data_IF_336038514417
#
_entry.id   IF_336038514417
#
_cell.length_a   1.000
_cell.length_b   1.000
_cell.length_c   1.000
_cell.angle_alpha   90.00
_cell.angle_beta   90.00
_cell.angle_gamma   90.00
#
_symmetry.space_group_name_H-M   'P 1'
#
loop_
_entity.id
_entity.type
_entity.pdbx_description
1 polymer ?
#
# COMPACT_ATOMS: atom_id res chain seq x y z
N UNK A 1 -22.11 -12.24 1.27
CA UNK A 1 -21.22 -11.57 1.61
C UNK A 1 -20.39 -11.28 0.35
N UNK A 2 -19.80 -9.93 0.05
CA UNK A 2 -19.41 -9.78 -1.08
C UNK A 2 -18.06 -10.51 -0.54
N UNK A 3 -17.37 -11.05 -1.91
CA UNK A 3 -15.96 -11.56 -1.63
C UNK A 3 -14.89 -11.07 -0.89
N UNK A 4 -15.01 -10.06 -0.79
CA UNK A 4 -13.89 -8.88 -0.55
C UNK A 4 -14.20 -7.92 0.61
N UNK A 5 -15.34 -8.81 1.40
CA UNK A 5 -15.72 -8.81 2.95
C UNK A 5 -14.93 -9.99 3.60
N UNK A 6 -14.33 -10.84 3.03
CA UNK A 6 -13.66 -12.09 3.59
C UNK A 6 -12.00 -11.61 3.88
N UNK A 7 -11.83 -11.98 4.78
CA UNK A 7 -9.96 -11.58 4.92
C UNK A 7 -9.07 -12.30 4.39
N UNK A 8 -9.50 -13.61 3.92
CA UNK A 8 -8.74 -14.10 2.81
C UNK A 8 -8.38 -13.70 1.34
N UNK A 9 -9.44 -13.18 0.96
CA UNK A 9 -9.82 -12.32 -0.41
C UNK A 9 -9.31 -11.48 -0.53
N UNK A 10 -9.61 -10.17 0.43
CA UNK A 10 -9.36 -9.00 0.45
C UNK A 10 -7.70 -9.07 0.95
N UNK A 11 -7.36 -10.09 1.67
CA UNK A 11 -5.89 -9.81 1.81
C UNK A 11 -5.14 -10.13 0.78
N UNK A 12 -5.67 -11.07 0.10
CA UNK A 12 -4.59 -11.22 -1.39
C UNK A 12 -5.00 -10.36 -2.95
N UNK A 13 -6.19 -9.78 -2.53
CA UNK A 13 -6.35 -8.37 -4.05
C UNK A 13 -5.64 -7.67 -3.31
N UNK A 14 -5.07 -6.88 -2.25
CA UNK A 14 -4.27 -5.79 -1.49
C UNK A 14 -3.06 -6.34 -2.00
N UNK A 15 -2.15 -8.00 -1.67
CA UNK A 15 -1.20 -7.64 -2.07
C UNK A 15 -0.71 -7.92 -3.72
N UNK A 16 -1.76 -8.59 -4.22
CA UNK A 16 -1.65 -8.35 -5.61
C UNK A 16 -1.21 -7.11 -6.30
N UNK A 17 -2.95 -6.06 -5.84
CA UNK A 17 -2.60 -4.59 -6.11
C UNK A 17 -1.08 -3.84 -6.07
N UNK A 18 -0.41 -3.41 -4.44
CA UNK A 18 0.77 -3.28 -4.35
C UNK A 18 1.67 -4.24 -5.32
N UNK A 19 1.73 -5.15 -5.68
CA UNK A 19 2.91 -5.99 -6.19
C UNK A 19 2.76 -5.24 -7.80
N UNK A 20 1.64 -5.40 -8.52
CA UNK A 20 0.50 -4.82 -9.95
C UNK A 20 1.19 -3.25 -9.55
N UNK A 21 1.16 -2.65 -8.91
CA UNK A 21 1.54 -0.71 -9.08
C UNK A 21 3.21 -1.25 -8.99
N UNK A 22 3.95 -1.93 -7.98
CA UNK A 22 5.72 -2.55 -8.13
C UNK A 22 6.28 -2.38 -9.28
N UNK A 23 5.21 -3.17 -10.35
CA UNK A 23 5.44 -4.15 -11.20
C UNK A 23 5.23 -2.74 -12.40
N UNK A 24 4.08 -2.88 -12.18
CA UNK A 24 3.97 -1.26 -13.29
C UNK A 24 5.22 0.19 -13.30
N UNK A 25 5.24 0.40 -12.03
CA UNK A 25 6.45 1.33 -11.42
C UNK A 25 7.84 0.77 -12.47
N UNK A 26 7.97 0.03 -11.88
CA UNK A 26 9.43 -0.99 -12.74
C UNK A 26 9.65 -0.97 -14.45
N UNK A 27 8.15 -0.93 -14.59
CA UNK A 27 8.16 -0.77 -16.31
C UNK A 27 8.20 0.74 -17.06
N UNK A 28 7.60 1.60 -16.09
CA UNK A 28 7.60 2.95 -16.30
C UNK A 28 8.95 3.82 -15.90
N UNK A 29 9.59 3.32 -15.22
CA UNK A 29 11.11 3.46 -14.33
C UNK A 29 11.73 2.93 -14.75
N UNK A 30 12.73 2.26 -15.41
CA UNK A 30 14.11 1.79 -15.90
C UNK A 30 14.73 1.50 -14.18
N UNK A 31 14.85 3.07 -13.25
CA UNK A 31 15.37 3.26 -12.20
C UNK A 31 14.53 1.98 -11.13
N UNK A 32 13.60 1.67 -11.11
CA UNK A 32 12.84 1.13 -10.34
C UNK A 32 12.29 -0.20 -10.66
N UNK A 33 13.09 -1.17 -12.07
CA UNK A 33 13.53 -2.43 -12.50
C UNK A 33 14.63 -2.74 -12.16
N UNK A 34 14.87 -3.00 -10.40
CA UNK A 34 15.47 -3.33 -9.39
C UNK A 34 15.64 -4.63 -8.27
N UNK A 35 16.00 -5.56 -8.58
CA UNK A 35 16.30 -6.77 -7.33
C UNK A 35 16.36 -6.40 -6.06
N UNK A 36 17.09 -4.95 -5.73
CA UNK A 36 17.30 -4.45 -4.47
C UNK A 36 15.87 -4.66 -3.63
N UNK A 37 14.70 -4.14 -4.30
CA UNK A 37 13.62 -4.05 -3.79
C UNK A 37 13.52 -5.28 -2.68
N UNK A 38 13.77 -4.65 -1.09
CA UNK A 38 13.20 -5.15 0.35
C UNK A 38 11.56 -5.49 0.16
N UNK A 39 11.35 -6.55 0.72
CA UNK A 39 9.90 -7.11 0.55
C UNK A 39 9.52 -7.42 1.98
N UNK A 40 8.08 -6.81 2.77
CA UNK A 40 7.97 -7.46 3.72
C UNK A 40 6.36 -8.08 3.47
N UNK A 41 5.96 -9.25 3.61
CA UNK A 41 4.24 -9.41 3.49
C UNK A 41 3.40 -8.92 4.42
N UNK A 42 3.76 -8.37 5.64
CA UNK A 42 3.47 -8.23 7.13
C UNK A 42 3.13 -8.93 7.49
N UNK A 43 2.18 -8.69 8.55
CA UNK A 43 1.70 -9.71 9.82
C UNK A 43 0.60 -9.90 9.85
N UNK A 44 -0.08 -10.70 9.90
CA UNK A 44 -1.97 -11.35 10.55
C UNK A 44 -1.30 -10.91 11.79
N UNK A 45 -2.75 -10.34 12.22
CA UNK A 45 -3.06 -9.92 13.59
C UNK A 45 -4.42 -10.34 13.94
N UNK A 46 -4.46 -11.19 14.93
CA UNK A 46 -6.48 -11.23 15.19
C UNK A 46 -7.00 -10.80 16.55
N UNK A 47 -7.88 -10.04 16.19
CA UNK A 47 -8.50 -9.04 17.01
C UNK A 47 -9.49 -9.86 17.71
N UNK A 48 -9.99 -8.91 19.12
CA UNK A 48 -10.31 -9.46 20.42
C UNK A 48 -11.62 -10.09 19.64
N UNK A 49 -12.25 -11.43 20.24
CA UNK A 49 -13.56 -11.95 19.37
C UNK A 49 -14.75 -10.64 20.01
N UNK A 50 -15.58 -11.20 18.87
CA UNK A 50 -17.03 -10.69 19.12
C UNK A 50 -17.75 -11.15 20.35
N UNK A 51 -19.01 -10.19 20.34
CA UNK A 51 -20.17 -10.77 21.10
C UNK A 51 -20.78 -12.65 21.32
N UNK A 52 -20.27 -12.75 20.30
CA UNK A 52 -20.75 -14.14 19.56
C UNK A 52 -19.22 -15.09 20.03
N UNK A 53 -18.23 -14.56 19.85
CA UNK A 53 -16.99 -15.22 20.12
C UNK A 53 -16.30 -15.89 18.59
N UNK A 54 -16.62 -14.69 17.59
CA UNK A 54 -15.89 -14.89 16.25
C UNK A 54 -14.91 -13.93 16.10
N UNK A 55 -13.71 -13.85 15.53
CA UNK A 55 -12.54 -13.37 15.73
C UNK A 55 -12.26 -12.78 14.62
N UNK A 56 -12.14 -11.25 14.15
CA UNK A 56 -11.54 -10.75 12.68
C UNK A 56 -9.92 -11.05 12.76
N UNK A 57 -9.45 -10.67 11.80
CA UNK A 57 -7.80 -10.47 11.51
C UNK A 57 -8.04 -9.22 10.62
N UNK A 58 -6.90 -8.93 10.94
CA UNK A 58 -6.18 -7.68 10.25
C UNK A 58 -4.75 -8.20 9.67
N UNK A 59 -4.02 -7.20 8.54
CA UNK A 59 -2.94 -7.31 8.20
C UNK A 59 -2.26 -5.99 7.93
N UNK A 60 -1.15 -6.15 8.90
CA UNK A 60 -0.26 -4.63 9.07
C UNK A 60 1.29 -4.80 8.54
N UNK A 61 1.59 -3.93 7.99
CA UNK A 61 3.01 -3.46 8.37
C UNK A 61 3.77 -4.65 6.33
N UNK A 62 2.81 -4.70 5.20
CA UNK A 62 2.74 -5.01 4.29
C UNK A 62 4.06 -4.00 3.59
N UNK A 63 5.00 -4.02 3.45
CA UNK A 63 5.87 -3.20 2.84
C UNK A 63 6.78 -3.33 1.71
N UNK A 64 7.19 -2.35 0.77
CA UNK A 64 7.73 -2.95 -0.49
C UNK A 64 9.20 -1.26 -0.11
N UNK A 65 10.31 -1.14 -0.11
CA UNK A 65 11.52 -0.18 0.28
C UNK A 65 12.34 -0.71 -0.75
N UNK A 66 12.59 0.73 -1.59
CA UNK A 66 13.64 0.33 -3.08
C UNK A 66 14.60 1.81 -2.03
N UNK A 67 16.26 1.65 -2.07
CA UNK A 67 16.63 2.87 -1.69
C UNK A 67 17.08 3.82 -3.22
N UNK A 68 16.73 4.60 -3.59
CA UNK A 68 16.78 4.89 -5.27
C UNK A 68 16.93 6.57 -4.93
N UNK A 69 17.63 7.08 -5.52
CA UNK A 69 17.74 8.43 -6.39
C UNK A 69 16.61 9.07 -7.27
N UNK A 70 15.88 9.57 -6.88
CA UNK A 70 14.42 9.89 -7.53
C UNK A 70 14.48 11.58 -7.92
N UNK A 71 13.93 12.06 -8.93
CA UNK A 71 14.32 13.61 -9.15
C UNK A 71 12.69 13.91 -8.64
N UNK A 72 12.62 15.65 -8.47
CA UNK A 72 10.99 15.84 -8.69
C UNK A 72 10.28 15.75 -9.44
N UNK A 73 10.61 15.40 -10.49
CA UNK A 73 9.75 15.04 -11.99
C UNK A 73 9.44 13.27 -11.80
N UNK A 74 10.40 13.14 -10.90
CA UNK A 74 10.05 11.44 -11.24
C UNK A 74 8.49 11.15 -10.18
N UNK A 75 8.71 11.97 -8.98
CA UNK A 75 7.69 11.80 -7.86
C UNK A 75 6.16 12.85 -8.49
N UNK A 76 6.67 13.82 -9.31
CA UNK A 76 5.13 14.20 -9.86
C UNK A 76 4.31 13.00 -10.72
N UNK A 77 5.16 12.45 -11.91
CA UNK A 77 4.88 11.52 -12.56
C UNK A 77 4.47 9.72 -11.70
N UNK A 78 5.35 9.61 -10.97
CA UNK A 78 4.53 8.55 -9.63
C UNK A 78 3.32 8.83 -8.82
N UNK A 79 3.24 9.86 -8.96
CA UNK A 79 1.77 10.39 -8.43
C UNK A 79 0.53 10.31 -9.45
N UNK A 80 0.89 10.32 -10.72
CA UNK A 80 0.04 10.78 -11.73
C UNK A 80 -0.28 9.19 -11.93
N UNK A 81 0.61 8.03 -11.69
CA UNK A 81 0.33 6.89 -12.21
C UNK A 81 -0.34 6.09 -10.79
N UNK A 82 0.27 6.81 -9.35
CA UNK A 82 -0.85 6.20 -8.01
C UNK A 82 -2.07 6.37 -8.64
N UNK A 83 -2.39 7.49 -8.80
CA UNK A 83 -3.82 8.40 -8.55
C UNK A 83 -4.38 7.41 -9.82
N UNK A 84 -3.79 7.08 -10.87
CA UNK A 84 -4.38 6.32 -12.03
C UNK A 84 -5.20 4.81 -11.73
N UNK A 85 -3.60 4.04 -10.96
CA UNK A 85 -3.59 2.85 -10.42
C UNK A 85 -5.32 2.89 -9.63
N UNK A 86 -4.80 3.45 -8.68
CA UNK A 86 -5.80 3.54 -7.35
C UNK A 86 -7.19 3.85 -7.52
N UNK A 87 -7.77 4.60 -8.27
CA UNK A 87 -8.63 5.32 -8.93
C UNK A 87 -9.96 4.14 -9.49
N UNK A 88 -9.53 3.43 -10.40
CA UNK A 88 -9.62 1.91 -10.74
C UNK A 88 -10.01 0.77 -9.99
N UNK A 89 -9.03 0.65 -8.62
CA UNK A 89 -9.20 -0.27 -7.50
C UNK A 89 -10.12 -0.11 -6.93
N UNK A 90 -10.55 -0.80 -5.45
CA UNK A 90 -11.27 -0.55 -4.48
C UNK A 90 -10.68 0.11 -3.92
N UNK A 91 -9.14 0.67 -3.54
CA UNK A 91 -9.10 1.67 -2.91
C UNK A 91 -9.08 3.39 -3.33
N UNK A 92 -10.27 3.08 -3.51
CA UNK A 92 -10.17 4.58 -4.76
C UNK A 92 -10.60 5.91 -4.05
N UNK A 93 -10.15 5.91 -2.76
CA UNK A 93 -9.98 7.52 -2.11
C UNK A 93 -8.69 7.71 -2.42
N UNK A 94 -7.80 8.26 -2.99
CA UNK A 94 -6.90 8.81 -3.68
C UNK A 94 -6.22 10.43 -2.65
N UNK A 95 -5.23 10.25 -2.10
CA UNK A 95 -4.77 12.16 -1.55
C UNK A 95 -3.55 11.84 -1.60
N UNK A 96 -3.25 13.17 -2.19
CA UNK A 96 -1.44 13.61 -1.40
C UNK A 96 -1.37 14.63 -0.55
N UNK A 97 -0.28 14.48 0.39
CA UNK A 97 0.12 15.08 1.41
C UNK A 97 1.11 16.08 1.59
N UNK A 98 0.90 17.37 0.56
CA UNK A 98 1.90 18.73 0.45
C UNK A 98 2.42 18.77 1.16
N UNK A 99 2.69 18.53 2.46
CA UNK A 99 3.05 19.51 3.87
C UNK A 99 4.57 19.17 4.13
N UNK A 100 5.23 18.12 3.17
CA UNK A 100 6.42 18.13 3.67
C UNK A 100 7.44 17.91 1.92
N UNK A 101 6.73 18.23 0.87
CA UNK A 101 7.19 18.20 -0.81
C UNK A 101 8.29 19.26 -0.60
N UNK A 102 8.34 20.21 0.29
CA UNK A 102 9.24 21.38 -0.11
C UNK A 102 10.63 20.77 0.69
N UNK A 103 10.63 20.25 1.33
CA UNK A 103 11.94 19.20 2.24
C UNK A 103 12.24 17.95 0.89
N UNK A 104 11.25 17.73 -0.17
CA UNK A 104 11.99 16.38 -1.01
C UNK A 104 11.43 15.36 -0.31
N UNK A 105 10.07 15.31 0.52
CA UNK A 105 9.37 14.30 1.01
C UNK A 105 7.62 14.12 0.41
N UNK A 106 7.63 13.21 -0.12
CA UNK A 106 6.29 13.25 -0.87
C UNK A 106 5.65 11.46 -0.19
N UNK A 107 4.39 12.12 0.30
CA UNK A 107 3.24 11.14 0.09
C UNK A 107 2.14 11.27 -0.44
N UNK A 108 1.77 9.59 -0.61
CA UNK A 108 0.73 9.50 -1.62
C UNK A 108 -0.35 8.21 -0.64
N UNK A 109 -1.65 8.44 -0.63
CA UNK A 109 -2.39 7.41 0.39
C UNK A 109 -3.64 7.42 -0.89
N UNK A 110 -3.75 5.96 -1.17
CA UNK A 110 -5.06 5.26 -1.52
C UNK A 110 -5.94 4.17 -0.23
N UNK A 111 -6.89 4.55 -0.39
CA UNK A 111 -7.87 3.93 0.57
C UNK A 111 -8.93 3.28 0.37
N UNK A 112 -9.65 2.55 0.81
CA UNK A 112 -11.28 1.62 0.73
C UNK A 112 -12.22 2.93 2.13
N UNK A 113 -13.59 2.62 1.42
CA UNK A 113 -14.26 3.50 3.19
C UNK A 113 -14.39 2.46 3.95
N UNK A 114 -13.58 1.20 4.09
CA UNK A 114 -13.50 0.05 5.19
C UNK A 114 -12.38 0.56 6.11
N UNK A 115 -11.25 1.05 5.24
CA UNK A 115 -10.55 1.63 5.86
C UNK A 115 -9.04 0.69 5.68
N UNK A 116 -8.90 -0.21 4.88
CA UNK A 116 -7.78 -0.49 4.03
C UNK A 116 -6.74 0.67 3.54
N UNK A 117 -5.63 0.61 3.41
CA UNK A 117 -4.79 1.67 2.98
C UNK A 117 -3.72 0.79 2.32
N UNK A 118 -3.03 1.79 1.20
CA UNK A 118 -1.60 1.65 0.49
C UNK A 118 -1.42 3.28 0.26
N UNK A 119 0.22 3.03 1.09
CA UNK A 119 0.69 4.88 0.88
C UNK A 119 2.12 4.53 -0.04
N UNK A 120 2.50 5.28 -1.21
CA UNK A 120 3.54 5.39 -1.11
C UNK A 120 4.12 6.92 -0.39
N UNK A 121 5.74 6.40 -0.35
CA UNK A 121 6.17 7.46 0.01
C UNK A 121 7.55 7.68 -0.38
N UNK A 122 7.63 8.88 -1.45
CA UNK A 122 9.18 9.11 -1.60
C UNK A 122 9.58 10.07 -1.06
N UNK A 123 11.03 9.68 -0.80
CA UNK A 123 12.59 10.83 0.11
C UNK A 123 13.35 11.30 -1.58
N UNK A 124 13.26 12.20 -1.33
CA UNK A 124 14.24 12.78 -2.52
C UNK A 124 16.44 13.05 -1.84
N UNK A 125 17.16 12.83 -2.36
CA UNK A 125 18.05 13.41 -2.57
C UNK A 125 18.18 14.66 -1.46
N UNK A 126 18.58 14.72 -0.24
CA UNK A 126 19.24 16.01 0.79
C UNK A 126 19.68 15.95 1.59
N UNK A 127 20.28 16.79 2.40
CA UNK A 127 21.33 16.62 3.76
C UNK A 127 20.45 15.48 4.43
N UNK A 128 18.92 15.46 4.62
CA UNK A 128 18.40 14.82 5.71
C UNK A 128 17.69 13.11 5.35
N UNK A 129 17.53 13.16 3.87
CA UNK A 129 16.78 12.06 3.86
C UNK A 129 18.09 10.84 3.16
N UNK A 130 17.47 9.71 3.55
CA UNK A 130 17.97 8.47 2.93
C UNK A 130 17.32 8.43 1.38
N UNK A 131 17.98 8.64 0.43
CA UNK A 131 17.10 8.58 -0.76
C UNK A 131 16.01 7.40 -1.02
N UNK A 132 15.00 7.17 -1.17
CA UNK A 132 14.56 5.95 -1.55
C UNK A 132 13.08 5.78 -1.76
N UNK A 133 12.15 5.17 -2.30
CA UNK A 133 10.86 4.90 -2.73
C UNK A 133 10.08 3.85 -1.79
N UNK A 134 9.13 3.86 -0.84
CA UNK A 134 8.52 2.85 -0.15
C UNK A 134 7.13 2.91 -0.50
N UNK A 135 6.68 1.68 -0.19
CA UNK A 135 5.03 1.48 -0.14
C UNK A 135 4.91 0.72 1.09
N UNK A 136 3.48 0.55 1.79
CA UNK A 136 3.48 0.37 2.97
C UNK A 136 1.65 -0.02 2.79
N UNK A 137 1.39 -1.60 3.39
CA UNK A 137 0.00 -1.65 2.90
C UNK A 137 -0.99 -1.92 4.56
N UNK A 138 -1.78 -1.69 4.48
CA UNK A 138 -2.91 -2.02 5.62
C UNK A 138 -4.39 -2.68 5.14
N UNK A 139 -4.45 -3.71 5.69
CA UNK A 139 -5.77 -4.21 5.23
C UNK A 139 -6.14 -4.27 6.96
N UNK A 140 -7.90 -3.48 6.91
CA UNK A 140 -8.59 -3.59 7.93
C UNK A 140 -9.08 -5.09 8.29
N UNK A 141 -9.73 -5.17 9.46
CA UNK A 141 -10.23 -6.28 10.38
C UNK A 141 -11.42 -6.80 9.63
N UNK A 142 -11.30 -7.94 9.18
CA UNK A 142 -12.33 -8.90 7.98
C UNK A 142 -12.59 -10.10 9.19
N UNK A 143 -13.49 -11.01 9.08
CA UNK A 143 -13.50 -12.46 9.25
C UNK A 143 -13.04 -13.57 7.97
N UNK A 144 -13.04 -14.53 8.68
CA UNK A 144 -12.69 -15.43 7.32
C UNK A 144 -13.74 -16.42 7.15
N UNK A 145 -13.81 -16.93 6.12
CA UNK A 145 -14.88 -17.42 5.45
C UNK A 145 -15.41 -18.80 6.36
N UNK A 146 -14.11 -19.70 7.06
CA UNK A 146 -14.34 -20.17 7.55
C UNK A 146 -15.12 -20.04 8.79
N UNK A 147 -14.87 -18.91 9.36
CA UNK A 147 -15.61 -18.22 10.35
C UNK A 147 -17.34 -17.90 10.45
N UNK A 148 -17.79 -17.92 9.09
CA UNK A 148 -19.15 -17.63 8.92
C UNK A 148 -20.35 -18.87 8.39
N UNK A 149 -19.02 -20.41 7.77
CA UNK A 149 -20.06 -20.78 7.46
C UNK A 149 -20.56 -21.94 8.52
N UNK A 150 -20.88 -21.31 9.43
CA UNK A 150 -21.63 -21.76 11.14
C UNK A 150 -23.00 -21.69 10.53
#
# INVERSE_FOLDING_TARGET
>A
MEELELFEAASKDLLDTIQGFKDNLSIQFPLLDSDNWQYDKGSIKVCKADELGFKKRCRVGISYNLKVSLLNEDAEQIWLLFKDWFNTSRLSQVERNPNNEDLGRYVFSASSPLGDQVDCSIYLPNEWNIPQISFSGYLTARYRACDLDK
#
